data_IF_631114679833
#
_entry.id   IF_631114679833
#
_cell.length_a   1.000
_cell.length_b   1.000
_cell.length_c   1.000
_cell.angle_alpha   90.00
_cell.angle_beta   90.00
_cell.angle_gamma   90.00
#
_symmetry.space_group_name_H-M   'P 1'
#
loop_
_entity.id
_entity.type
_entity.pdbx_description
1 polymer ?
#
# COMPACT_ATOMS: atom_id res chain seq x y z
N UNK A 1 -21.16 62.19 -28.10
CA UNK A 1 -22.02 60.83 -27.92
C UNK A 1 -21.78 59.58 -28.84
N UNK A 2 -21.52 60.13 -30.27
CA UNK A 2 -21.56 58.78 -30.91
C UNK A 2 -19.60 58.11 -31.01
N UNK A 3 -19.05 58.93 -30.94
CA UNK A 3 -17.44 58.47 -30.34
C UNK A 3 -17.38 57.80 -29.15
N UNK A 4 -18.09 58.51 -28.18
CA UNK A 4 -18.34 57.47 -26.55
C UNK A 4 -18.89 56.19 -26.69
N UNK A 5 -19.54 55.74 -27.16
CA UNK A 5 -20.30 54.50 -27.65
C UNK A 5 -19.45 53.93 -27.63
N UNK A 6 -18.76 54.34 -29.29
CA UNK A 6 -17.83 52.94 -30.06
C UNK A 6 -16.48 52.97 -29.09
N UNK A 7 -15.90 53.67 -28.21
CA UNK A 7 -14.91 53.33 -27.38
C UNK A 7 -15.19 52.54 -26.47
N UNK A 8 -15.95 52.57 -26.10
CA UNK A 8 -17.16 51.74 -24.84
C UNK A 8 -17.50 50.30 -25.58
N UNK A 9 -17.59 50.38 -26.57
CA UNK A 9 -17.81 48.52 -27.56
C UNK A 9 -16.31 48.23 -27.80
N UNK A 10 -15.63 49.33 -28.16
CA UNK A 10 -14.19 48.82 -28.14
C UNK A 10 -13.67 48.12 -27.39
N UNK A 11 -13.38 48.92 -25.80
CA UNK A 11 -12.85 48.19 -24.42
C UNK A 11 -13.59 47.17 -24.28
N UNK A 12 -15.16 47.30 -24.41
CA UNK A 12 -16.10 45.58 -23.96
C UNK A 12 -15.72 44.54 -24.79
N UNK A 13 -15.33 44.72 -26.15
CA UNK A 13 -14.66 44.00 -27.16
C UNK A 13 -12.92 43.57 -26.43
N UNK A 14 -12.73 44.22 -26.24
CA UNK A 14 -11.41 43.82 -25.72
C UNK A 14 -11.18 43.42 -24.31
N UNK A 15 -12.05 43.36 -23.16
CA UNK A 15 -12.46 43.13 -22.32
C UNK A 15 -12.85 41.30 -22.52
N UNK A 16 -13.84 41.42 -23.31
CA UNK A 16 -14.78 39.93 -23.93
C UNK A 16 -13.46 39.17 -24.63
N UNK A 17 -12.38 39.63 -25.38
CA UNK A 17 -11.78 38.53 -25.75
C UNK A 17 -10.50 38.49 -24.42
N UNK A 18 -10.03 39.06 -23.88
CA UNK A 18 -9.45 38.80 -22.35
C UNK A 18 -10.18 37.83 -21.70
N UNK A 19 -11.44 37.94 -21.70
CA UNK A 19 -12.15 37.00 -20.67
C UNK A 19 -12.39 35.68 -21.93
N UNK A 20 -12.51 35.71 -22.77
CA UNK A 20 -12.61 34.20 -23.51
C UNK A 20 -11.38 33.61 -23.20
N UNK A 21 -9.99 34.85 -24.11
CA UNK A 21 -8.75 33.83 -23.62
C UNK A 21 -8.27 33.03 -22.50
N UNK A 22 -8.79 33.38 -21.53
CA UNK A 22 -8.46 33.39 -19.78
C UNK A 22 -9.62 32.24 -19.64
N UNK A 23 -10.47 31.60 -20.24
CA UNK A 23 -11.69 30.59 -20.34
C UNK A 23 -11.41 29.54 -21.01
N UNK A 24 -10.38 29.59 -22.14
CA UNK A 24 -9.58 28.93 -23.09
C UNK A 24 -8.22 27.77 -22.05
N UNK A 25 -8.68 27.46 -20.71
CA UNK A 25 -7.94 26.54 -20.45
C UNK A 25 -8.20 25.28 -21.10
N UNK A 26 -6.83 25.06 -21.93
CA UNK A 26 -6.61 24.14 -22.75
C UNK A 26 -7.24 22.97 -22.05
N UNK A 27 -8.03 22.30 -22.00
CA UNK A 27 -8.13 20.64 -21.19
C UNK A 27 -7.00 19.82 -22.28
N UNK A 28 -6.44 19.36 -21.00
CA UNK A 28 -5.74 17.80 -21.10
C UNK A 28 -6.76 16.74 -22.01
N UNK A 29 -6.37 16.32 -23.41
CA UNK A 29 -6.73 14.93 -23.34
C UNK A 29 -6.01 14.05 -22.97
N UNK A 30 -6.44 13.09 -21.90
CA UNK A 30 -5.94 12.20 -21.29
C UNK A 30 -6.35 10.68 -22.48
N UNK A 31 -5.29 10.31 -22.83
CA UNK A 31 -5.49 9.01 -23.38
C UNK A 31 -6.00 8.14 -23.04
N UNK A 32 -5.79 6.78 -23.59
CA UNK A 32 -7.09 5.69 -23.44
C UNK A 32 -6.16 4.85 -21.86
N UNK A 33 -6.88 4.04 -20.43
CA UNK A 33 -6.37 3.61 -19.76
C UNK A 33 -6.66 1.82 -20.00
N UNK A 34 -5.84 1.34 -19.42
CA UNK A 34 -6.11 -0.23 -19.35
C UNK A 34 -7.48 -0.23 -18.63
N UNK A 35 -7.91 -1.62 -19.63
CA UNK A 35 -9.24 -2.17 -19.29
C UNK A 35 -9.18 -2.67 -18.46
N UNK A 36 -10.24 -3.40 -17.53
CA UNK A 36 -10.37 -4.59 -16.61
C UNK A 36 -10.60 -5.84 -17.45
N UNK A 37 -10.59 -6.05 -18.66
CA UNK A 37 -10.81 -7.37 -19.29
C UNK A 37 -9.35 -7.62 -19.91
N UNK A 38 -8.29 -6.63 -19.71
CA UNK A 38 -6.79 -7.13 -19.69
C UNK A 38 -5.44 -7.45 -18.89
N UNK A 39 -6.40 -7.24 -17.64
CA UNK A 39 -6.00 -8.06 -16.74
C UNK A 39 -4.97 -9.35 -16.47
N UNK A 40 -5.02 -9.89 -17.52
CA UNK A 40 -4.09 -11.09 -17.92
C UNK A 40 -3.35 -10.80 -18.89
N UNK A 41 -3.32 -10.23 -19.33
CA UNK A 41 -2.45 -9.49 -20.69
C UNK A 41 -1.02 -9.04 -20.32
N UNK A 42 -0.29 -8.45 -21.06
CA UNK A 42 1.22 -8.43 -20.54
C UNK A 42 1.26 -7.04 -21.47
N UNK A 43 0.90 -6.44 -20.89
CA UNK A 43 0.85 -4.64 -21.68
C UNK A 43 2.02 -4.13 -21.24
N UNK A 44 2.97 -3.86 -22.81
CA UNK A 44 4.39 -3.14 -22.86
C UNK A 44 4.61 -1.35 -22.38
N UNK A 45 4.95 -1.10 -21.63
CA UNK A 45 5.10 0.22 -20.90
C UNK A 45 5.23 1.38 -22.15
N UNK A 46 5.63 1.01 -22.99
CA UNK A 46 6.15 2.02 -24.31
C UNK A 46 4.65 2.02 -24.96
N UNK A 47 3.73 1.23 -24.96
CA UNK A 47 2.48 1.31 -25.57
C UNK A 47 1.53 1.66 -25.07
N UNK A 48 1.57 1.42 -23.30
CA UNK A 48 1.37 2.15 -22.70
C UNK A 48 0.96 3.74 -22.51
N UNK A 49 2.24 4.09 -22.30
CA UNK A 49 2.77 5.53 -22.20
C UNK A 49 2.19 6.07 -23.56
N UNK A 50 2.59 5.66 -25.16
CA UNK A 50 1.80 6.31 -25.73
C UNK A 50 0.25 6.45 -26.02
N UNK A 51 -1.04 5.36 -25.42
CA UNK A 51 -1.84 5.40 -25.60
C UNK A 51 -2.14 6.51 -24.10
N UNK A 52 -1.76 6.58 -23.38
CA UNK A 52 -1.94 7.84 -22.61
C UNK A 52 -1.77 9.27 -22.76
N UNK A 53 -1.35 9.43 -24.20
CA UNK A 53 -0.47 10.66 -24.45
C UNK A 53 0.72 11.12 -23.49
N UNK A 54 1.11 10.47 -23.06
CA UNK A 54 2.46 10.70 -21.95
C UNK A 54 3.47 11.92 -22.65
N UNK A 55 3.53 11.89 -23.77
CA UNK A 55 4.40 13.10 -24.07
C UNK A 55 3.77 14.37 -23.78
N UNK A 56 2.68 14.54 -24.48
CA UNK A 56 1.52 15.68 -24.54
C UNK A 56 0.88 16.02 -22.77
N UNK A 57 1.02 15.23 -21.84
CA UNK A 57 0.86 15.29 -20.57
C UNK A 57 2.02 16.09 -20.27
N UNK A 58 3.61 15.21 -20.21
CA UNK A 58 4.23 16.15 -20.17
C UNK A 58 4.57 17.41 -20.13
N UNK A 59 4.43 18.02 -21.52
CA UNK A 59 4.64 19.01 -22.57
C UNK A 59 3.58 19.68 -21.80
N UNK A 60 2.25 19.35 -21.27
CA UNK A 60 1.12 20.16 -21.11
C UNK A 60 1.24 20.50 -19.64
N UNK A 61 2.17 20.10 -18.61
CA UNK A 61 2.33 20.13 -17.25
C UNK A 61 3.15 20.96 -17.25
N UNK A 62 4.44 21.62 -17.70
CA UNK A 62 5.20 21.94 -17.65
C UNK A 62 4.80 23.58 -17.93
N UNK A 63 3.62 23.84 -18.78
CA UNK A 63 2.87 25.31 -18.86
C UNK A 63 1.74 25.92 -18.28
N UNK A 64 1.20 24.77 -18.06
CA UNK A 64 -0.04 24.72 -17.00
C UNK A 64 0.17 24.63 -15.70
N UNK A 65 -0.04 25.26 -14.26
CA UNK A 65 0.18 25.79 -13.46
C UNK A 65 -1.04 24.46 -12.32
N UNK A 66 -1.14 23.57 -11.70
CA UNK A 66 -2.14 22.57 -11.25
C UNK A 66 -1.92 20.92 -12.26
N UNK A 67 -1.05 21.38 -12.82
CA UNK A 67 -0.74 20.02 -13.43
C UNK A 67 0.49 19.16 -13.25
N UNK A 68 1.16 18.01 -12.85
CA UNK A 68 2.23 17.87 -12.16
C UNK A 68 2.65 16.46 -13.12
N UNK A 69 3.73 16.13 -13.30
CA UNK A 69 4.49 14.80 -13.99
C UNK A 69 5.60 14.50 -13.13
N UNK A 70 5.50 13.26 -12.68
CA UNK A 70 6.64 12.65 -12.32
C UNK A 70 6.95 11.35 -13.13
N UNK A 71 8.74 11.07 -13.40
CA UNK A 71 9.76 10.14 -13.99
C UNK A 71 10.32 9.53 -13.58
N UNK A 72 10.41 8.74 -12.85
CA UNK A 72 11.52 7.88 -12.30
C UNK A 72 12.01 6.64 -13.19
N UNK A 73 13.18 6.61 -13.52
CA UNK A 73 13.94 5.76 -14.36
C UNK A 73 15.18 4.92 -13.52
N UNK A 74 14.88 3.91 -12.63
CA UNK A 74 15.89 3.37 -11.77
C UNK A 74 16.98 2.11 -12.25
N UNK A 75 16.72 1.62 -12.97
CA UNK A 75 16.59 0.30 -13.80
C UNK A 75 16.29 -0.50 -13.64
N UNK A 76 15.54 -0.93 -12.64
CA UNK A 76 14.80 -2.01 -12.01
C UNK A 76 13.12 -1.85 -12.38
N UNK A 77 12.97 -0.84 -12.02
CA UNK A 77 11.50 -0.30 -11.85
C UNK A 77 11.38 0.96 -12.54
N UNK A 78 10.69 1.16 -13.39
CA UNK A 78 10.03 2.72 -14.01
C UNK A 78 8.97 3.16 -13.02
N UNK A 79 9.24 4.14 -13.11
CA UNK A 79 8.07 4.99 -11.97
C UNK A 79 7.40 6.12 -12.81
N UNK A 80 6.00 6.31 -13.44
CA UNK A 80 5.37 7.37 -14.41
C UNK A 80 4.24 7.58 -13.81
N UNK A 81 4.07 9.13 -13.93
CA UNK A 81 2.77 9.42 -12.53
C UNK A 81 2.75 10.94 -13.56
N UNK A 82 1.05 11.33 -12.79
CA UNK A 82 0.59 12.38 -13.55
C UNK A 82 -0.22 12.73 -12.62
N UNK A 83 -0.34 13.56 -12.22
CA UNK A 83 -1.61 14.49 -10.86
C UNK A 83 -1.88 16.00 -11.41
N UNK A 84 -3.51 16.07 -11.06
CA UNK A 84 -3.69 17.29 -11.22
C UNK A 84 -4.28 17.75 -9.84
N UNK A 85 -3.54 18.73 -9.50
CA UNK A 85 -4.05 19.79 -8.26
C UNK A 85 -5.26 18.98 -7.20
N UNK A 86 -5.44 18.91 -6.07
CA UNK A 86 -6.46 18.64 -5.44
C UNK A 86 -6.93 17.05 -6.09
N UNK A 87 -5.77 16.31 -6.80
CA UNK A 87 -6.21 14.79 -6.89
C UNK A 87 -7.25 15.03 -7.55
N UNK A 88 -7.58 15.60 -8.36
CA UNK A 88 -8.85 15.35 -9.47
C UNK A 88 -8.70 14.53 -10.66
N UNK A 89 -7.52 14.45 -10.75
CA UNK A 89 -7.48 13.58 -11.97
C UNK A 89 -5.89 13.42 -11.52
N UNK A 90 -5.54 12.01 -11.69
CA UNK A 90 -4.16 11.25 -11.51
C UNK A 90 -4.18 10.03 -12.26
N UNK A 91 -3.04 9.19 -12.63
CA UNK A 91 -2.48 7.66 -12.60
C UNK A 91 -1.21 7.89 -12.63
N UNK A 92 -0.75 6.49 -11.85
CA UNK A 92 0.57 6.03 -11.48
C UNK A 92 0.79 4.63 -12.07
N UNK A 93 1.52 4.43 -13.32
CA UNK A 93 2.54 3.52 -13.67
C UNK A 93 3.45 3.28 -12.87
N UNK A 94 3.69 1.69 -12.65
CA UNK A 94 4.81 1.11 -12.14
C UNK A 94 4.97 0.50 -13.66
N UNK A 95 6.57 0.19 -13.73
CA UNK A 95 7.09 -0.34 -15.08
C UNK A 95 8.44 -1.50 -14.69
N UNK A 96 8.28 -2.72 -14.51
CA UNK A 96 9.37 -3.74 -14.76
C UNK A 96 9.75 -4.47 -16.22
N UNK A 97 11.00 -4.14 -16.02
CA UNK A 97 11.46 -4.35 -17.70
C UNK A 97 10.88 -3.95 -18.58
N UNK A 98 10.11 -2.82 -18.91
CA UNK A 98 9.47 -2.23 -19.64
C UNK A 98 7.76 -3.25 -20.07
N UNK A 99 7.97 -3.79 -19.09
CA UNK A 99 6.94 -4.29 -19.20
C UNK A 99 5.87 -3.35 -17.74
N UNK A 100 4.34 -3.50 -18.08
CA UNK A 100 3.72 -3.25 -16.87
C UNK A 100 3.32 -3.81 -15.89
N UNK A 101 3.71 -3.57 -14.48
CA UNK A 101 3.50 -4.35 -13.77
C UNK A 101 1.70 -3.92 -12.38
N UNK A 102 1.87 -2.68 -12.46
CA UNK A 102 0.54 -2.26 -11.87
C UNK A 102 0.45 -0.23 -12.33
N UNK A 103 -0.96 -0.17 -12.39
CA UNK A 103 -1.49 0.80 -12.96
C UNK A 103 -2.67 1.05 -11.89
N UNK A 104 -3.03 2.70 -11.58
CA UNK A 104 -3.78 2.97 -10.77
C UNK A 104 -3.70 4.52 -11.72
N UNK A 105 -5.49 4.92 -11.35
CA UNK A 105 -5.77 6.21 -11.86
C UNK A 105 -7.36 6.62 -11.31
N UNK A 106 -7.95 7.67 -11.03
CA UNK A 106 -9.01 7.58 -11.01
C UNK A 106 -10.10 8.58 -11.82
N UNK A 107 -9.65 8.20 -12.94
CA UNK A 107 -10.09 8.85 -14.17
C UNK A 107 -11.87 8.11 -14.65
N UNK A 108 -12.65 8.99 -15.39
CA UNK A 108 -14.24 9.58 -15.15
C UNK A 108 -15.22 8.32 -15.18
N UNK A 109 -14.79 7.22 -15.01
CA UNK A 109 -15.51 5.48 -15.23
C UNK A 109 -15.29 4.22 -14.66
N UNK A 110 -14.36 4.51 -13.24
CA UNK A 110 -14.38 3.64 -12.56
C UNK A 110 -14.63 3.55 -11.27
N UNK A 111 -15.68 2.34 -10.75
CA UNK A 111 -16.13 1.85 -8.94
C UNK A 111 -14.60 2.20 -8.35
N UNK A 112 -15.18 3.51 -7.42
CA UNK A 112 -14.01 3.92 -6.53
C UNK A 112 -12.76 2.99 -5.18
N UNK A 113 -13.95 1.94 -5.32
CA UNK A 113 -13.54 0.86 -4.77
C UNK A 113 -11.93 -0.17 -5.15
N UNK A 114 -12.18 -0.33 -5.86
CA UNK A 114 -10.38 -0.86 -6.31
C UNK A 114 -9.42 0.14 -6.49
N UNK A 115 -8.11 -0.15 -5.18
CA UNK A 115 -7.16 0.94 -5.83
C UNK A 115 -6.39 0.16 -6.73
N UNK A 116 -6.25 -0.37 -7.63
CA UNK A 116 -5.72 -0.36 -9.01
C UNK A 116 -6.60 -1.08 -9.71
N UNK A 117 -6.44 -0.43 -10.76
CA UNK A 117 -7.40 -0.68 -12.14
C UNK A 117 -6.69 -2.01 -13.08
N UNK A 118 -5.30 -1.66 -13.18
CA UNK A 118 -4.78 -3.07 -13.89
C UNK A 118 -3.30 -3.89 -12.80
N UNK A 119 -3.01 -5.00 -12.74
CA UNK A 119 -2.27 -5.90 -11.93
C UNK A 119 -1.69 -6.61 -12.48
N UNK A 120 0.00 -7.35 -12.45
CA UNK A 120 -0.23 -8.14 -13.62
C UNK A 120 1.40 -8.95 -12.55
N UNK A 121 -0.05 -10.32 -12.35
CA UNK A 121 0.83 -11.39 -10.99
C UNK A 121 2.05 -11.86 -11.16
N UNK A 122 2.03 -12.54 -12.81
CA UNK A 122 3.19 -12.78 -13.58
C UNK A 122 4.61 -11.87 -13.38
N UNK A 123 4.42 -11.04 -13.99
CA UNK A 123 5.27 -9.82 -13.71
C UNK A 123 5.90 -9.34 -12.63
N UNK A 124 4.97 -9.47 -11.70
CA UNK A 124 5.34 -9.20 -9.91
C UNK A 124 6.00 -10.37 -9.31
N UNK A 125 5.42 -11.61 -9.80
CA UNK A 125 6.73 -12.48 -9.14
C UNK A 125 8.05 -13.04 -9.82
N UNK A 126 8.01 -12.14 -11.13
CA UNK A 126 9.11 -12.00 -12.05
C UNK A 126 10.82 -10.56 -11.25
N UNK A 127 9.59 -10.02 -10.65
CA UNK A 127 9.74 -8.70 -9.93
C UNK A 127 10.43 -9.07 -8.71
N UNK A 128 9.68 -9.76 -7.86
CA UNK A 128 9.91 -10.44 -6.12
C UNK A 128 11.39 -11.27 -6.42
N UNK A 129 11.60 -12.38 -7.54
CA UNK A 129 12.57 -13.14 -7.55
C UNK A 129 14.11 -12.27 -8.13
N UNK A 130 13.87 -11.27 -8.20
CA UNK A 130 14.71 -10.21 -8.94
C UNK A 130 15.39 -9.42 -7.45
N UNK A 131 14.56 -8.62 -7.06
CA UNK A 131 14.42 -8.46 -5.47
C UNK A 131 15.22 -8.98 -4.45
N UNK A 132 14.12 -10.15 -4.50
CA UNK A 132 14.80 -11.37 -3.64
C UNK A 132 15.00 -12.43 -4.07
N UNK A 133 16.56 -12.51 -4.77
CA UNK A 133 16.71 -13.78 -5.55
C UNK A 133 16.98 -14.98 -4.64
N UNK A 134 17.10 -15.47 -3.43
CA UNK A 134 17.71 -16.08 -2.45
C UNK A 134 16.13 -16.57 -1.73
N UNK A 135 15.36 -15.89 -2.00
CA UNK A 135 14.44 -16.71 -1.22
C UNK A 135 13.98 -18.16 -1.07
N UNK A 136 13.99 -18.62 -0.05
CA UNK A 136 14.09 -20.22 -0.21
C UNK A 136 12.06 -20.45 -0.22
N UNK A 137 12.46 -21.71 -1.15
CA UNK A 137 11.52 -22.19 -1.71
C UNK A 137 9.68 -22.70 -0.58
N UNK A 138 10.37 -22.42 0.46
CA UNK A 138 9.21 -22.45 1.65
C UNK A 138 8.60 -21.24 1.92
N UNK A 139 8.68 -20.10 1.57
CA UNK A 139 8.57 -18.47 1.61
C UNK A 139 8.10 -18.20 0.34
N UNK A 140 7.73 -19.11 -1.25
CA UNK A 140 6.88 -18.85 -1.71
C UNK A 140 5.47 -19.02 -1.66
N UNK A 141 4.78 -18.28 -2.27
CA UNK A 141 3.54 -18.53 -2.07
C UNK A 141 3.00 -18.53 -3.45
N UNK A 142 1.48 -19.09 -3.62
CA UNK A 142 0.33 -19.19 -5.40
C UNK A 142 0.67 -17.80 -5.97
N UNK A 143 0.15 -17.68 -6.94
CA UNK A 143 -0.59 -16.60 -7.61
C UNK A 143 -1.87 -16.91 -7.89
N UNK A 144 -2.12 -17.66 -7.38
CA UNK A 144 -3.96 -17.96 -7.31
C UNK A 144 -4.37 -17.10 -6.19
N UNK A 145 -3.21 -16.56 -5.34
CA UNK A 145 -3.49 -15.43 -3.58
C UNK A 145 -4.28 -14.20 -4.52
N UNK A 146 -4.81 -13.54 -3.78
CA UNK A 146 -5.38 -11.98 -4.05
C UNK A 146 -4.13 -11.19 -4.28
N UNK A 147 -4.79 -10.24 -4.80
CA UNK A 147 -3.10 -9.30 -4.95
C UNK A 147 -2.26 -8.69 -4.13
N UNK A 148 -3.65 -7.92 -3.09
CA UNK A 148 -3.43 -7.27 -1.64
C UNK A 148 -2.61 -8.85 -1.00
N UNK A 149 -2.76 -10.01 -1.06
CA UNK A 149 -2.52 -10.63 -0.10
C UNK A 149 -0.60 -10.95 -1.19
N UNK A 150 -0.46 -11.07 -2.18
CA UNK A 150 0.67 -11.25 -2.82
C UNK A 150 1.40 -9.87 -2.55
N UNK A 151 1.48 -8.78 -2.90
CA UNK A 151 1.93 -7.34 -2.21
C UNK A 151 2.28 -7.66 -1.00
N UNK A 152 1.36 -7.55 0.27
CA UNK A 152 1.22 -7.85 1.57
C UNK A 152 2.60 -8.60 2.22
N UNK A 153 2.31 -10.20 1.41
CA UNK A 153 3.27 -11.04 2.13
C UNK A 153 4.93 -11.04 1.22
N UNK A 154 4.80 -10.25 0.11
CA UNK A 154 6.54 -10.43 -0.19
C UNK A 154 7.08 -8.71 0.39
N UNK A 155 6.08 -7.99 0.85
CA UNK A 155 6.45 -6.57 1.58
C UNK A 155 7.10 -7.21 3.54
N UNK A 156 6.19 -7.82 3.41
CA UNK A 156 6.69 -8.51 4.84
C UNK A 156 8.61 -9.18 4.50
N UNK A 157 8.14 -10.03 3.43
CA UNK A 157 9.59 -10.40 3.17
C UNK A 157 10.95 -9.60 3.25
N UNK A 158 10.31 -7.71 2.23
CA UNK A 158 11.38 -7.05 1.89
C UNK A 158 11.21 -6.59 0.70
N UNK A 159 10.78 -6.82 -0.23
CA UNK A 159 10.06 -5.92 -1.56
C UNK A 159 9.49 -4.75 -1.28
N UNK A 160 10.03 -3.33 -1.81
CA UNK A 160 9.82 -2.76 -1.73
C UNK A 160 9.48 -1.81 -0.13
N UNK A 161 9.99 -2.42 0.85
CA UNK A 161 9.99 -2.60 2.00
C UNK A 161 11.24 -2.04 2.87
N UNK A 162 11.15 -1.07 4.07
CA UNK A 162 12.76 -0.98 5.12
C UNK A 162 12.65 -2.38 5.78
N UNK A 163 13.96 -2.72 6.41
CA UNK A 163 13.84 -3.69 7.94
C UNK A 163 14.16 -2.83 8.84
N UNK A 164 12.63 -2.20 9.29
CA UNK A 164 12.58 -1.35 10.69
C UNK A 164 11.42 -1.67 11.23
N UNK A 165 11.24 -1.73 12.36
CA UNK A 165 9.65 -2.50 13.26
C UNK A 165 9.49 -0.86 13.75
N UNK A 166 7.97 -0.94 13.72
CA UNK A 166 7.24 0.44 14.39
C UNK A 166 5.61 0.19 14.13
N UNK A 167 5.27 1.10 14.94
CA UNK A 167 3.84 1.29 15.13
C UNK A 167 3.20 2.41 14.61
N UNK A 168 3.84 3.74 14.34
CA UNK A 168 4.13 4.60 13.83
C UNK A 168 5.05 5.33 13.51
N UNK A 169 5.76 5.81 12.63
CA UNK A 169 6.80 6.06 12.23
C UNK A 169 7.17 7.55 11.63
N UNK A 170 7.85 8.66 12.01
CA UNK A 170 7.84 10.01 11.16
C UNK A 170 8.70 9.66 9.80
N UNK A 171 8.20 9.59 8.60
CA UNK A 171 8.99 9.73 8.11
C UNK A 171 8.68 11.30 7.09
N UNK A 172 7.18 12.15 7.51
CA UNK A 172 6.99 13.17 6.97
C UNK A 172 6.30 14.18 8.18
N UNK A 173 5.81 14.94 7.89
CA UNK A 173 4.51 16.08 8.88
C UNK A 173 3.55 15.36 9.59
N UNK A 174 3.26 14.05 8.98
CA UNK A 174 2.39 13.17 9.54
C UNK A 174 2.94 11.58 10.17
N UNK A 175 3.02 11.16 11.04
CA UNK A 175 3.09 9.70 11.50
C UNK A 175 2.39 8.40 10.38
N UNK A 176 3.08 7.85 10.10
CA UNK A 176 2.71 6.92 9.50
C UNK A 176 2.89 5.29 9.64
N UNK A 177 2.16 4.36 9.68
CA UNK A 177 3.01 3.08 10.40
C UNK A 177 3.78 2.91 8.74
N UNK A 178 4.73 1.86 9.17
CA UNK A 178 5.52 1.22 8.39
C UNK A 178 5.02 0.24 7.34
N UNK A 179 5.47 0.22 5.77
CA UNK A 179 5.23 -0.56 5.00
C UNK A 179 5.18 -2.40 5.29
N UNK A 180 5.98 -2.87 6.40
CA UNK A 180 5.46 -3.77 7.27
C UNK A 180 4.55 -4.30 8.27
N UNK A 181 4.01 -3.50 8.99
CA UNK A 181 3.24 -2.78 9.52
C UNK A 181 1.72 -2.74 8.52
N UNK A 182 1.82 -2.67 7.32
CA UNK A 182 0.51 -2.00 6.25
C UNK A 182 0.23 -3.88 5.86
N UNK A 183 1.23 -4.32 5.45
CA UNK A 183 1.31 -5.33 4.91
C UNK A 183 0.57 -6.13 5.77
N UNK A 184 1.48 -6.59 7.27
CA UNK A 184 0.61 -7.42 8.42
C UNK A 184 -0.77 -6.83 8.39
N UNK A 185 -1.34 -5.61 8.26
CA UNK A 185 -3.12 -5.17 8.78
C UNK A 185 -3.53 -6.03 7.77
N UNK A 186 -3.02 -6.12 6.04
CA UNK A 186 -3.42 -6.70 4.83
C UNK A 186 -3.74 -8.33 5.29
N UNK A 187 -2.35 -8.85 5.69
CA UNK A 187 -2.64 -10.34 5.79
C UNK A 187 -3.29 -10.61 7.19
N UNK A 188 -3.87 -10.05 8.21
CA UNK A 188 -4.61 -10.05 8.92
C UNK A 188 -6.08 -9.81 8.37
N UNK A 189 -6.49 -9.21 7.95
CA UNK A 189 -7.85 -8.51 6.88
C UNK A 189 -8.15 -9.49 6.21
N UNK A 190 -7.38 -10.27 5.35
CA UNK A 190 -7.75 -11.57 4.68
C UNK A 190 -7.46 -12.95 5.59
N UNK A 191 -7.71 -13.01 6.27
CA UNK A 191 -6.97 -13.94 7.65
C UNK A 191 -6.38 -15.23 7.01
N UNK A 192 -5.30 -14.63 6.69
CA UNK A 192 -3.34 -15.19 6.40
C UNK A 192 -3.25 -15.62 7.45
N UNK A 193 -3.42 -16.55 8.59
CA UNK A 193 -2.66 -16.34 9.84
C UNK A 193 -1.93 -17.51 9.13
N UNK A 194 -1.59 -18.65 8.02
CA UNK A 194 -1.19 -19.36 7.69
C UNK A 194 0.34 -18.96 7.12
N UNK A 195 0.30 -17.51 6.70
CA UNK A 195 1.34 -17.32 6.03
C UNK A 195 2.51 -15.90 7.16
N UNK A 196 1.48 -15.87 8.31
CA UNK A 196 1.91 -14.87 9.64
C UNK A 196 2.71 -16.35 9.63
N UNK A 197 2.40 -17.39 10.18
CA UNK A 197 2.59 -18.48 11.33
C UNK A 197 4.07 -19.69 10.50
N UNK A 198 3.86 -18.96 9.05
CA UNK A 198 5.32 -19.76 8.20
C UNK A 198 6.28 -18.45 8.99
N UNK A 199 6.52 -17.34 8.53
CA UNK A 199 7.12 -16.05 8.32
C UNK A 199 7.90 -15.71 9.81
N UNK A 200 7.60 -16.59 10.60
CA UNK A 200 8.46 -16.83 12.25
C UNK A 200 9.37 -17.70 11.91
N UNK A 201 9.55 -18.18 10.83
CA UNK A 201 11.05 -18.84 10.47
C UNK A 201 11.49 -18.14 9.32
N UNK A 202 10.87 -17.29 9.31
CA UNK A 202 11.93 -16.65 8.24
C UNK A 202 13.53 -15.53 8.76
N UNK A 203 14.13 -15.68 8.05
CA UNK A 203 15.92 -15.47 8.70
C UNK A 203 15.86 -13.92 9.16
N UNK A 204 14.68 -13.13 8.36
CA UNK A 204 15.00 -11.32 9.17
C UNK A 204 13.96 -11.32 10.46
N UNK A 205 15.21 -10.42 10.97
CA UNK A 205 14.21 -10.46 12.42
C UNK A 205 13.01 -9.61 12.41
N UNK A 206 12.61 -8.87 11.80
CA UNK A 206 11.94 -7.41 11.75
C UNK A 206 10.55 -7.97 10.89
N UNK A 207 10.66 -9.02 10.27
CA UNK A 207 9.53 -9.72 9.58
C UNK A 207 9.16 -10.64 10.38
N UNK A 208 9.95 -11.42 11.24
CA UNK A 208 9.93 -12.36 12.66
C UNK A 208 8.41 -11.46 13.61
N UNK A 209 8.75 -10.47 14.03
CA UNK A 209 8.21 -9.32 15.42
C UNK A 209 7.00 -9.26 14.70
N UNK A 210 7.01 -8.90 13.22
CA UNK A 210 5.73 -8.60 12.66
C UNK A 210 4.84 -8.99 12.28
N UNK A 211 5.17 -10.57 12.70
CA UNK A 211 4.61 -12.01 12.51
C UNK A 211 3.94 -12.43 13.64
N UNK A 212 5.07 -12.20 14.79
CA UNK A 212 4.81 -12.58 16.06
C UNK A 212 3.78 -11.57 16.69
N UNK A 213 3.60 -10.56 16.25
CA UNK A 213 2.63 -9.43 16.96
C UNK A 213 1.36 -9.84 16.27
N UNK A 214 1.27 -10.29 15.03
CA UNK A 214 0.07 -10.26 14.21
C UNK A 214 -0.54 -11.55 14.80
N UNK A 215 0.22 -12.53 15.48
CA UNK A 215 -0.18 -13.72 15.76
C UNK A 215 -0.86 -13.75 16.79
N UNK A 216 -0.41 -12.46 17.93
CA UNK A 216 -0.93 -12.76 19.63
C UNK A 216 -2.09 -11.55 19.11
N UNK A 217 -2.03 -10.43 17.79
CA UNK A 217 -3.20 -9.92 18.15
C UNK A 217 -4.49 -10.96 17.43
N UNK A 218 -4.45 -11.32 16.64
CA UNK A 218 -5.31 -12.97 16.30
C UNK A 218 -5.55 -13.78 17.13
N UNK A 219 -4.92 -14.15 18.08
CA UNK A 219 -5.08 -15.33 19.24
C UNK A 219 -6.10 -14.48 20.21
N UNK A 220 -5.67 -12.88 20.51
CA UNK A 220 -6.65 -12.21 21.52
C UNK A 220 -7.85 -11.90 20.92
N UNK A 221 -8.18 -11.37 19.67
CA UNK A 221 -9.02 -10.89 19.34
C UNK A 221 -10.10 -12.33 19.19
N UNK A 222 -9.91 -13.84 18.35
CA UNK A 222 -10.17 -14.28 18.21
C UNK A 222 -11.13 -15.51 19.59
N UNK A 223 -9.70 -15.35 20.31
CA UNK A 223 -10.35 -15.74 21.90
C UNK A 223 -11.60 -15.31 22.72
N UNK A 224 -11.20 -14.01 22.33
CA UNK A 224 -12.37 -12.45 23.04
C UNK A 224 -14.36 -13.06 22.05
N UNK A 225 -13.59 -12.86 20.85
CA UNK A 225 -14.96 -13.59 20.07
C UNK A 225 -15.63 -14.73 20.73
N UNK A 226 -14.64 -15.95 20.62
CA UNK A 226 -15.23 -16.98 21.01
C UNK A 226 -15.73 -16.45 22.57
N UNK A 227 -15.59 -16.35 23.46
CA UNK A 227 -15.61 -15.99 24.59
C UNK A 227 -17.40 -15.11 24.89
N UNK A 228 -17.53 -14.71 23.59
CA UNK A 228 -18.98 -13.84 23.57
C UNK A 228 -19.99 -14.56 23.07
N UNK A 229 -19.40 -15.29 21.89
CA UNK A 229 -20.29 -16.45 21.77
C UNK A 229 -20.87 -17.51 22.90
N UNK A 230 -19.72 -18.00 23.60
CA UNK A 230 -19.94 -18.85 24.62
C UNK A 230 -20.91 -18.18 25.73
N UNK A 231 -20.92 -16.85 25.72
CA UNK A 231 -21.65 -16.10 27.41
C UNK A 231 -23.06 -15.68 26.50
N UNK A 232 -22.81 -15.92 25.46
CA UNK A 232 -24.62 -15.85 24.46
C UNK A 232 -25.09 -16.82 24.83
N UNK A 233 -24.64 -18.36 24.87
CA UNK A 233 -25.05 -19.38 24.94
C UNK A 233 -24.96 -19.67 23.31
N UNK A 234 -24.66 -19.34 22.46
CA UNK A 234 -24.52 -20.04 20.92
C UNK A 234 -23.95 -21.35 20.70
N UNK A 235 -24.36 -22.07 20.01
CA UNK A 235 -24.21 -23.56 19.67
C UNK A 235 -22.41 -23.40 19.13
N UNK A 236 -21.73 -24.23 19.44
CA UNK A 236 -20.38 -24.62 19.32
C UNK A 236 -20.21 -24.44 17.83
N UNK A 237 -20.76 -25.16 17.02
CA UNK A 237 -20.68 -25.46 15.16
C UNK A 237 -20.69 -23.36 14.56
N UNK A 238 -21.27 -22.83 15.57
CA UNK A 238 -21.60 -21.42 14.78
C UNK A 238 -19.85 -20.65 14.94
N UNK A 239 -19.20 -21.18 15.79
CA UNK A 239 -18.04 -20.36 16.05
C UNK A 239 -16.28 -21.52 16.33
N UNK A 240 -16.98 -22.75 15.76
CA UNK A 240 -15.88 -23.89 15.99
C UNK A 240 -14.81 -23.56 15.13
N UNK A 241 -14.90 -23.22 13.87
CA UNK A 241 -14.12 -22.16 12.81
C UNK A 241 -12.98 -21.44 13.42
N UNK A 242 -13.21 -20.49 14.41
CA UNK A 242 -12.27 -19.05 14.76
C UNK A 242 -11.06 -20.39 15.65
N UNK A 243 -11.09 -21.16 16.25
CA UNK A 243 -10.10 -22.34 17.05
C UNK A 243 -8.83 -22.68 16.12
N UNK A 244 -9.32 -22.29 14.33
CA UNK A 244 -8.61 -21.97 13.71
C UNK A 244 -7.08 -21.19 14.11
N UNK A 245 -7.94 -20.26 13.87
CA UNK A 245 -6.83 -18.99 14.06
C UNK A 245 -5.94 -18.55 15.61
N UNK A 246 -6.59 -19.43 16.42
CA UNK A 246 -5.61 -19.31 18.12
C UNK A 246 -4.48 -20.08 17.90
N UNK A 247 -3.78 -19.41 18.64
CA UNK A 247 -2.04 -19.74 18.87
C UNK A 247 -2.03 -21.16 18.98
N UNK A 248 -1.50 -22.30 18.49
CA UNK A 248 -1.40 -23.86 19.10
C UNK A 248 0.03 -23.68 19.82
N UNK A 249 0.46 -24.47 20.89
CA UNK A 249 1.35 -24.62 21.73
C UNK A 249 3.15 -24.90 20.59
N UNK A 250 3.05 -24.75 19.65
CA UNK A 250 4.31 -25.23 18.86
C UNK A 250 4.39 -23.32 18.37
N UNK A 251 3.58 -22.57 17.80
CA UNK A 251 3.20 -21.56 17.40
C UNK A 251 3.86 -20.36 18.80
N UNK A 252 3.26 -21.19 19.81
CA UNK A 252 3.80 -20.17 20.97
C UNK A 252 5.29 -20.42 21.61
N UNK A 253 5.58 -21.78 21.62
CA UNK A 253 7.20 -21.47 21.37
C UNK A 253 7.92 -21.19 20.72
N UNK A 254 7.56 -20.98 19.04
CA UNK A 254 8.33 -20.02 18.28
C UNK A 254 8.56 -18.31 18.83
N UNK A 255 7.07 -18.47 19.08
CA UNK A 255 7.52 -16.94 19.56
C UNK A 255 8.15 -16.39 20.54
N UNK A 256 7.98 -17.46 21.63
CA UNK A 256 9.07 -17.49 23.03
C UNK A 256 10.55 -17.54 22.30
N UNK A 257 10.98 -18.39 21.43
CA UNK A 257 12.37 -18.73 20.88
C UNK A 257 12.52 -17.06 20.44
N UNK A 258 11.98 -16.19 19.73
CA UNK A 258 12.14 -15.46 19.26
C UNK A 258 12.49 -14.42 20.08
N UNK A 259 11.76 -14.25 20.98
CA UNK A 259 11.98 -13.81 22.06
C UNK A 259 13.31 -13.96 22.74
N UNK A 260 13.79 -15.03 23.41
CA UNK A 260 14.78 -15.99 24.25
C UNK A 260 15.86 -15.67 23.33
N UNK A 261 16.36 -15.05 22.19
CA UNK A 261 17.34 -15.21 21.35
C UNK A 261 17.78 -13.38 21.58
N UNK A 262 17.23 -13.14 21.52
CA UNK A 262 17.42 -11.44 22.26
C UNK A 262 18.09 -10.73 21.02
N UNK A 263 18.02 -10.67 19.72
CA UNK A 263 18.32 -10.58 18.55
C UNK A 263 18.12 -8.96 18.66
N UNK A 264 19.09 -8.18 18.26
CA UNK A 264 18.85 -6.48 17.44
C UNK A 264 17.69 -6.61 16.75
N UNK A 265 17.35 -5.33 16.64
CA UNK A 265 15.65 -5.15 15.76
C UNK A 265 15.87 -3.39 15.82
N UNK A 266 15.87 -3.12 14.56
CA UNK A 266 15.99 -1.67 13.79
C UNK A 266 14.51 -1.08 14.05
N UNK A 267 14.45 0.07 15.15
CA UNK A 267 12.84 0.35 15.20
C UNK A 267 12.82 2.01 14.54
N UNK A 268 11.24 2.25 14.21
CA UNK A 268 11.42 3.31 14.37
C UNK A 268 9.95 4.13 15.05
N UNK A 269 10.24 5.26 15.46
CA UNK A 269 9.54 5.75 16.73
C UNK A 269 9.46 7.43 16.20
N UNK A 270 8.77 7.85 17.35
CA UNK A 270 8.05 9.05 17.20
C UNK A 270 8.52 10.57 18.47
N UNK A 271 9.78 10.79 18.07
CA UNK A 271 10.34 11.41 18.50
C UNK A 271 10.61 12.80 18.12
N UNK A 272 9.67 13.53 17.19
CA UNK A 272 9.92 14.66 16.63
C UNK A 272 10.39 14.30 15.32
N UNK A 273 10.98 13.54 14.95
CA UNK A 273 11.82 13.50 13.62
C UNK A 273 12.06 12.06 13.17
N UNK A 274 12.16 11.76 11.97
CA UNK A 274 12.68 10.13 11.46
C UNK A 274 13.46 9.95 12.65
N UNK A 275 13.77 9.02 13.38
CA UNK A 275 14.82 8.18 14.15
C UNK A 275 14.80 6.88 13.99
N UNK A 276 16.10 5.91 13.43
CA UNK A 276 16.26 4.55 13.18
C UNK A 276 16.74 4.15 15.08
N UNK A 277 16.30 3.44 15.85
CA UNK A 277 16.73 3.13 17.12
C UNK A 277 17.11 1.90 16.85
N UNK A 278 18.05 0.95 18.00
CA UNK A 278 18.37 -0.41 18.29
C UNK A 278 17.03 -0.70 19.47
N UNK A 279 16.39 -2.12 19.43
CA UNK A 279 15.64 -2.74 20.45
C UNK A 279 16.12 -3.91 20.64
N UNK A 280 15.53 -4.77 21.27
CA UNK A 280 15.64 -6.54 21.45
C UNK A 280 14.26 -6.85 20.98
N UNK A 281 14.60 -8.33 20.77
CA UNK A 281 13.79 -9.15 20.76
C UNK A 281 12.51 -9.34 21.95
N UNK A 282 13.53 -9.40 22.56
CA UNK A 282 13.10 -9.82 24.27
C UNK A 282 12.24 -8.39 25.25
N UNK A 283 13.13 -7.74 24.62
CA UNK A 283 12.00 -6.41 24.81
C UNK A 283 10.46 -6.15 24.44
N UNK A 284 10.86 -6.26 22.80
CA UNK A 284 9.55 -6.62 21.75
C UNK A 284 8.23 -7.15 22.18
N UNK A 285 8.66 -8.52 22.79
CA UNK A 285 8.07 -9.29 23.20
C UNK A 285 8.04 -9.55 24.34
N UNK A 286 7.93 -8.89 25.60
CA UNK A 286 8.09 -8.82 26.57
C UNK A 286 6.39 -8.89 27.15
N UNK A 287 6.49 -9.70 28.33
CA UNK A 287 4.35 -9.75 29.03
C UNK A 287 4.04 -8.66 28.94
N UNK A 288 4.99 -7.36 29.15
CA UNK A 288 4.32 -5.86 28.98
C UNK A 288 3.52 -5.43 27.90
N UNK A 289 5.21 -5.53 27.03
CA UNK A 289 4.77 -5.20 25.33
C UNK A 289 3.30 -6.07 24.70
N UNK A 290 3.27 -7.51 24.86
CA UNK A 290 2.39 -8.54 24.28
C UNK A 290 1.28 -8.16 24.87
N UNK A 291 0.44 -7.40 26.18
CA UNK A 291 -0.49 -6.80 26.94
C UNK A 291 -0.64 -5.38 25.83
N UNK A 292 0.25 -5.05 25.34
CA UNK A 292 -0.59 -3.15 24.63
C UNK A 292 -0.76 -3.72 23.44
N UNK A 293 -0.26 -5.39 22.75
CA UNK A 293 -0.76 -4.99 21.23
C UNK A 293 -1.86 -4.96 20.95
N UNK A 294 -3.24 -5.79 21.54
CA UNK A 294 -4.14 -5.41 20.94
C UNK A 294 -4.78 -3.97 21.25
N UNK A 295 -4.14 -2.93 22.22
CA UNK A 295 -4.57 -1.89 22.60
C UNK A 295 -3.96 -1.03 20.91
N UNK A 296 -2.69 -1.39 20.58
CA UNK A 296 -2.19 -0.89 19.63
C UNK A 296 -2.44 -1.12 17.96
N UNK A 297 -3.10 -2.46 18.09
CA UNK A 297 -4.08 -2.62 16.67
C UNK A 297 -5.03 -1.75 16.58
N UNK A 298 -6.27 -1.87 17.81
CA UNK A 298 -7.36 -1.14 18.04
C UNK A 298 -6.68 0.33 17.66
N UNK A 299 -6.07 1.09 18.31
CA UNK A 299 -5.06 2.51 17.80
C UNK A 299 -5.25 2.85 16.34
N UNK A 300 -4.26 1.51 15.63
CA UNK A 300 -4.08 1.45 14.05
C UNK A 300 -5.76 1.63 13.41
N UNK A 301 -7.14 0.69 13.48
CA UNK A 301 -8.17 0.87 13.91
C UNK A 301 -8.73 2.30 13.44
N UNK A 302 -8.81 2.69 14.65
CA UNK A 302 -9.15 4.33 14.65
C UNK A 302 -8.86 4.89 13.98
N UNK A 303 -7.72 5.13 13.81
CA UNK A 303 -7.05 5.69 12.34
C UNK A 303 -7.29 5.40 10.97
N UNK A 304 -8.22 4.45 10.68
CA UNK A 304 -8.91 4.03 9.88
C UNK A 304 -8.04 2.81 9.14
N UNK A 305 -7.16 1.92 9.30
CA UNK A 305 -6.46 0.54 8.84
C UNK A 305 -7.37 -0.44 9.26
N UNK A 306 -7.85 -0.62 8.31
CA UNK A 306 -9.24 -1.77 8.63
C UNK A 306 -8.37 -3.06 8.90
N UNK A 307 -8.99 -4.17 9.69
CA UNK A 307 -8.78 -5.29 10.54
C UNK A 307 -9.67 -6.28 10.04
N UNK A 308 -10.57 -6.03 9.44
CA UNK A 308 -12.20 -6.18 9.82
C UNK A 308 -12.69 -5.43 11.08
#
# INVERSE_FOLDING_TARGET
MKYQLKAYLFLFCIILFCIISTQTRSQIILGTYPSTEEKYRIIKTESLLSNLNWRGIKEFSKINSGHYTHEQKNGLIDEFEYVKQGYTNYFKLKSFKGDVLSFESNGENQNINESTNYFNKQIWKNYVNEVLPEIPIKFHIDLENKIDVLISYYKLLGVDSRDEYGWICEYSSAGLPPDKRIATINLIKYGRTDLLRRLLDYPNIQTQIYAADALIYVDFYYSNKIQEFQKRGDEKDKYSYLYEYLLDDFIRKKIKQSKDKNQSVRICGNNGSYKVYESFTNELLSDERVQEIPQKYKFLKELGYEME
#
